data_IF_911152111322
#
_entry.id   IF_911152111322
#
_cell.length_a   1.000
_cell.length_b   1.000
_cell.length_c   1.000
_cell.angle_alpha   90.00
_cell.angle_beta   90.00
_cell.angle_gamma   90.00
#
_symmetry.space_group_name_H-M   'P 1'
#
loop_
_entity.id
_entity.type
_entity.pdbx_description
1 polymer ?
#
# COMPACT_ATOMS: atom_id res chain seq x y z
N UNK A 1 11.13 4.56 7.05
CA UNK A 1 9.68 3.94 6.19
C UNK A 1 10.50 2.70 5.41
N UNK A 2 9.70 1.48 5.26
CA UNK A 2 10.29 0.44 4.78
C UNK A 2 9.18 0.10 3.80
N UNK A 3 10.03 -0.45 2.44
CA UNK A 3 9.24 -0.56 0.69
C UNK A 3 9.51 -2.52 1.08
N UNK A 4 8.42 -3.57 1.10
CA UNK A 4 8.49 -4.40 0.81
C UNK A 4 8.20 -4.63 -0.38
N UNK A 5 8.49 -5.13 -1.70
CA UNK A 5 9.00 -5.59 -2.70
C UNK A 5 8.63 -7.33 -2.72
N UNK A 6 7.98 -7.31 -4.09
CA UNK A 6 7.82 -8.86 -4.29
C UNK A 6 6.67 -9.62 -5.38
N UNK A 7 6.58 -10.90 -5.74
CA UNK A 7 5.73 -10.74 -6.91
C UNK A 7 4.53 -11.20 -6.11
N UNK A 8 3.50 -11.65 -7.05
CA UNK A 8 2.18 -11.87 -6.21
C UNK A 8 2.00 -13.63 -5.43
N UNK A 9 1.61 -13.79 -4.53
CA UNK A 9 1.78 -15.41 -3.72
C UNK A 9 3.52 -15.38 -3.32
N UNK A 10 4.09 -14.43 -3.36
CA UNK A 10 5.73 -14.05 -2.43
C UNK A 10 6.28 -14.43 -1.16
N UNK A 11 4.41 -14.37 -0.02
CA UNK A 11 4.78 -14.38 0.90
C UNK A 11 4.74 -12.80 1.72
N UNK A 12 4.75 -11.85 0.87
CA UNK A 12 5.36 -10.62 1.10
C UNK A 12 4.86 -9.88 2.73
N UNK A 13 3.10 -10.38 2.05
CA UNK A 13 1.69 -9.60 2.93
C UNK A 13 2.74 -10.29 5.09
N UNK A 14 2.64 -11.49 4.40
CA UNK A 14 2.78 -12.35 5.55
C UNK A 14 4.31 -11.48 6.37
N UNK A 15 5.04 -11.65 5.51
CA UNK A 15 6.68 -10.91 5.82
C UNK A 15 6.48 -9.48 7.00
N UNK A 16 5.65 -8.69 5.81
CA UNK A 16 5.44 -7.37 6.55
C UNK A 16 4.54 -7.29 8.07
N UNK A 17 3.67 -8.05 7.84
CA UNK A 17 2.88 -8.07 9.38
C UNK A 17 4.18 -8.31 10.44
N UNK A 18 4.78 -9.84 10.17
CA UNK A 18 5.45 -9.90 11.42
C UNK A 18 6.61 -8.96 11.64
N UNK A 19 7.23 -8.45 10.48
CA UNK A 19 8.17 -7.35 10.71
C UNK A 19 7.63 -6.24 11.19
N UNK A 20 6.45 -6.08 10.96
CA UNK A 20 5.66 -4.23 11.76
C UNK A 20 5.45 -5.47 13.07
N UNK A 21 4.92 -6.22 13.99
CA UNK A 21 4.36 -6.74 14.73
C UNK A 21 5.82 -6.68 15.96
N UNK A 22 7.10 -7.55 15.10
CA UNK A 22 8.32 -7.27 15.72
C UNK A 22 8.54 -5.71 16.00
N UNK A 23 8.54 -4.84 15.14
CA UNK A 23 9.48 -3.32 15.71
C UNK A 23 8.48 -2.47 16.18
N UNK A 24 7.19 -2.37 16.06
CA UNK A 24 6.07 -1.51 16.56
C UNK A 24 6.09 -1.60 18.44
N UNK A 25 6.49 -3.16 19.00
CA UNK A 25 6.60 -2.45 20.78
C UNK A 25 5.06 -2.35 20.90
N UNK A 26 5.07 -1.14 21.73
CA UNK A 26 3.27 -0.61 22.62
C UNK A 26 2.51 -0.38 21.87
N UNK A 27 3.30 0.22 21.03
CA UNK A 27 2.98 1.31 19.68
C UNK A 27 1.77 1.19 18.91
N UNK A 28 0.40 1.56 19.24
CA UNK A 28 -1.14 1.66 18.35
C UNK A 28 -0.53 1.29 16.67
N UNK A 29 -1.07 -0.01 16.20
CA UNK A 29 -0.54 -0.21 14.91
C UNK A 29 -1.82 -0.25 13.96
N UNK A 30 -1.81 0.07 12.93
CA UNK A 30 -2.96 0.43 11.82
C UNK A 30 -2.43 -0.58 10.90
N UNK A 31 -3.92 -1.06 10.33
CA UNK A 31 -3.63 -1.79 8.74
C UNK A 31 -4.54 -0.88 7.78
N UNK A 32 -3.85 -0.18 6.89
CA UNK A 32 -4.39 0.32 5.85
C UNK A 32 -4.80 -0.51 4.77
N UNK A 33 -5.79 -0.68 4.50
CA UNK A 33 -5.95 -1.59 3.64
C UNK A 33 -6.42 -0.92 2.00
N UNK A 34 -6.37 -0.85 0.73
CA UNK A 34 -6.27 -0.34 -0.36
C UNK A 34 -7.32 -1.46 -1.15
N UNK A 35 -7.55 -2.17 -0.73
CA UNK A 35 -8.29 -3.05 -1.84
C UNK A 35 -10.01 -2.32 -1.95
N UNK A 36 -10.25 -2.27 -3.57
CA UNK A 36 -11.87 -2.23 -3.29
C UNK A 36 -12.44 -3.51 -3.68
N UNK A 37 -13.61 -3.47 -2.92
CA UNK A 37 -14.65 -5.09 -3.29
C UNK A 37 -15.36 -4.63 -4.44
N UNK A 38 -15.13 -5.02 -5.77
CA UNK A 38 -15.91 -5.18 -6.57
C UNK A 38 -16.60 -6.09 -6.89
N UNK A 39 -16.18 -8.07 -6.50
CA UNK A 39 -16.99 -8.76 -6.63
C UNK A 39 -16.79 -9.99 -5.36
N UNK A 40 -17.53 -11.14 -5.46
CA UNK A 40 -17.61 -12.14 -4.48
C UNK A 40 -16.53 -12.59 -3.76
N UNK A 41 -15.27 -12.49 -4.68
CA UNK A 41 -14.10 -13.33 -4.63
C UNK A 41 -13.05 -12.43 -3.69
N UNK A 42 -13.22 -11.13 -4.18
CA UNK A 42 -12.78 -9.93 -3.33
C UNK A 42 -12.72 -9.48 -2.04
N UNK A 43 -14.44 -10.20 -2.06
CA UNK A 43 -15.04 -9.68 -0.68
C UNK A 43 -14.73 -10.65 0.65
N UNK A 44 -14.11 -12.21 -0.18
CA UNK A 44 -13.35 -13.65 0.30
C UNK A 44 -12.43 -13.41 0.33
N UNK A 45 -11.52 -12.64 -0.32
CA UNK A 45 -10.10 -12.10 0.07
C UNK A 45 -9.70 -10.97 1.28
N UNK A 46 -10.69 -10.05 1.10
CA UNK A 46 -10.46 -9.48 2.23
C UNK A 46 -11.10 -10.28 3.82
N UNK A 47 -12.12 -10.65 3.44
CA UNK A 47 -12.32 -11.79 4.80
C UNK A 47 -11.17 -12.46 5.04
N UNK A 48 -10.80 -13.04 4.19
CA UNK A 48 -9.64 -13.96 4.60
C UNK A 48 -8.48 -12.90 5.33
N UNK A 49 -7.80 -12.24 5.12
CA UNK A 49 -7.28 -11.03 5.67
C UNK A 49 -7.29 -10.43 6.37
N UNK A 50 -8.65 -10.04 6.84
CA UNK A 50 -9.22 -9.57 8.27
C UNK A 50 -9.33 -11.26 9.30
N UNK A 51 -9.21 -11.98 8.97
CA UNK A 51 -9.22 -13.41 9.48
C UNK A 51 -7.71 -13.66 10.42
N UNK A 52 -6.80 -13.26 9.53
CA UNK A 52 -5.15 -13.47 9.43
C UNK A 52 -4.52 -12.34 10.27
N UNK A 53 -5.76 -11.36 10.05
CA UNK A 53 -5.12 -10.12 11.41
C UNK A 53 -5.43 -10.29 12.66
N UNK A 54 -6.80 -11.17 12.93
CA UNK A 54 -7.69 -11.32 13.66
C UNK A 54 -6.50 -11.85 15.45
N UNK A 55 -6.77 -11.04 16.46
CA UNK A 55 -6.13 -10.81 17.59
C UNK A 55 -4.53 -10.58 17.41
N UNK A 56 -3.95 -9.95 16.33
CA UNK A 56 -2.71 -9.21 16.19
C UNK A 56 -3.04 -8.23 16.61
N UNK A 57 -3.83 -7.27 17.13
CA UNK A 57 -3.69 -6.10 17.23
C UNK A 57 -3.78 -4.84 16.42
N UNK A 58 -3.56 -5.45 15.43
CA UNK A 58 -4.58 -4.18 14.38
C UNK A 58 -5.80 -3.47 14.69
N UNK A 59 -6.06 -2.14 14.16
CA UNK A 59 -6.72 -1.72 13.73
C UNK A 59 -6.88 -1.46 11.87
N UNK A 60 -8.01 -1.35 11.42
CA UNK A 60 -7.67 -1.69 10.09
C UNK A 60 -8.69 -0.02 9.50
N UNK A 61 -8.05 0.47 8.72
CA UNK A 61 -8.20 1.13 7.62
C UNK A 61 -8.36 1.43 6.63
N UNK A 62 -9.96 1.31 6.19
CA UNK A 62 -10.18 1.03 4.88
C UNK A 62 -9.91 2.15 3.79
N UNK A 63 -9.19 2.29 3.03
CA UNK A 63 -8.63 3.42 2.47
C UNK A 63 -7.91 3.78 0.94
N UNK A 64 -9.31 3.06 0.09
CA UNK A 64 -8.76 2.50 -1.17
C UNK A 64 -8.36 3.51 -2.39
N UNK A 65 -8.44 5.06 -2.05
CA UNK A 65 -8.07 6.15 -2.62
C UNK A 65 -7.58 7.61 -1.29
N UNK A 66 -7.11 8.53 -1.73
CA UNK A 66 -7.30 9.39 -1.41
C UNK A 66 -6.07 9.16 0.23
N UNK A 67 -5.19 8.51 -0.16
CA UNK A 67 -4.30 7.81 1.20
C UNK A 67 -4.09 8.87 2.38
N UNK A 68 -3.99 10.21 1.70
CA UNK A 68 -3.28 11.23 2.69
C UNK A 68 -4.88 11.27 4.13
N UNK A 69 -6.11 10.81 3.82
CA UNK A 69 -6.98 10.76 4.74
C UNK A 69 -6.99 9.74 5.95
N UNK A 70 -6.33 8.64 5.33
CA UNK A 70 -6.18 7.66 6.69
C UNK A 70 -5.17 8.10 7.89
N UNK A 71 -4.22 9.16 7.32
CA UNK A 71 -3.24 10.10 8.69
C UNK A 71 -4.33 10.85 9.36
N UNK A 72 -5.45 11.20 9.77
CA UNK A 72 -6.42 11.49 10.29
C UNK A 72 -7.23 10.65 11.28
N UNK A 73 -6.72 9.61 11.06
CA UNK A 73 -7.61 8.18 11.13
C UNK A 73 -6.78 7.36 12.36
N UNK A 74 -5.52 8.14 12.57
CA UNK A 74 -4.30 7.67 13.46
C UNK A 74 -3.67 8.08 14.29
N UNK A 75 -3.33 7.64 15.42
CA UNK A 75 -2.42 8.60 16.28
C UNK A 75 -1.37 8.69 15.88
N UNK A 76 -0.78 9.90 16.41
CA UNK A 76 0.86 10.31 16.03
C UNK A 76 1.98 8.93 16.36
N UNK A 77 3.11 8.69 15.64
CA UNK A 77 3.77 7.90 15.94
C UNK A 77 3.15 6.25 16.11
N UNK A 78 2.21 6.02 15.22
CA UNK A 78 1.50 4.51 15.59
C UNK A 78 2.33 3.91 14.41
N UNK A 79 2.85 2.50 14.45
CA UNK A 79 3.52 1.50 13.84
C UNK A 79 2.22 1.26 12.50
N UNK A 80 2.73 1.70 11.04
CA UNK A 80 1.34 1.70 10.27
C UNK A 80 2.04 0.49 9.13
N UNK A 81 0.95 -0.34 8.71
CA UNK A 81 0.88 -0.91 7.31
C UNK A 81 0.26 -0.98 6.80
N UNK A 82 0.80 -0.06 4.96
CA UNK A 82 -0.24 -0.27 3.77
C UNK A 82 -0.11 -1.34 3.07
N UNK A 83 -1.59 -1.62 3.00
CA UNK A 83 -1.55 -3.24 1.73
C UNK A 83 -2.36 -2.64 1.35
N UNK A 84 -2.53 -2.45 -0.39
CA UNK A 84 -0.85 -2.51 -0.95
C UNK A 84 -0.86 -1.01 -1.80
N UNK A 85 0.72 -0.59 -2.06
CA UNK A 85 0.75 0.05 -3.11
C UNK A 85 0.17 0.05 -4.57
N UNK A 86 0.02 -1.14 -4.93
CA UNK A 86 -0.09 -1.37 -6.59
C UNK A 86 -1.74 -0.93 -6.43
N UNK A 87 -2.56 -2.02 -5.72
CA UNK A 87 -4.21 -1.54 -5.50
C UNK A 87 -4.26 0.16 -5.85
N UNK A 88 -3.84 0.69 -4.51
CA UNK A 88 -3.93 2.17 -4.33
C UNK A 88 -3.79 3.03 -5.54
N UNK A 89 -2.72 2.39 -6.52
CA UNK A 89 -1.76 3.39 -7.82
C UNK A 89 -3.15 2.49 -8.71
N UNK A 90 -3.73 1.87 -8.85
CA UNK A 90 -4.87 1.36 -9.89
C UNK A 90 -6.43 2.04 -9.50
N UNK A 91 -6.43 2.07 -8.23
CA UNK A 91 -7.42 2.75 -7.95
C UNK A 91 -7.61 4.01 -8.03
N UNK A 92 -6.80 5.05 -7.73
CA UNK A 92 -6.24 6.40 -7.79
C UNK A 92 -6.58 6.09 -9.50
N UNK A 93 -5.92 5.84 -10.24
CA UNK A 93 -5.84 5.81 -11.86
C UNK A 93 -7.71 5.49 -12.26
N UNK A 94 -8.15 4.56 -11.72
CA UNK A 94 -9.34 3.81 -12.73
C UNK A 94 -10.07 3.87 -11.84
N UNK A 95 -10.74 4.54 -10.82
CA UNK A 95 -11.75 4.45 -10.03
C UNK A 95 -12.98 5.76 -10.45
N UNK A 96 -12.67 5.87 -11.39
CA UNK A 96 -13.12 7.39 -12.08
C UNK A 96 -14.15 6.91 -13.22
N UNK A 97 -15.04 7.19 -13.54
CA UNK A 97 -15.28 7.37 -15.12
C UNK A 97 -14.26 7.31 -16.17
N UNK A 98 -13.47 8.10 -16.59
CA UNK A 98 -12.29 8.17 -16.65
C UNK A 98 -11.24 8.34 -16.08
N UNK A 99 -10.40 7.54 -16.65
CA UNK A 99 -8.67 7.50 -16.00
C UNK A 99 -7.99 8.90 -15.88
N UNK A 100 -7.54 8.30 -14.33
CA UNK A 100 -6.62 10.06 -14.46
C UNK A 100 -5.36 9.69 -14.70
N UNK A 101 -4.41 10.87 -15.44
CA UNK A 101 -3.48 10.82 -15.94
C UNK A 101 -2.05 10.18 -14.94
N UNK A 102 -1.45 9.94 -15.40
CA UNK A 102 0.10 9.44 -14.74
C UNK A 102 0.46 10.25 -13.70
N UNK A 103 0.76 11.46 -14.23
CA UNK A 103 2.00 12.11 -13.30
C UNK A 103 0.56 12.84 -11.89
N UNK A 104 -0.64 12.88 -12.00
CA UNK A 104 -1.81 13.33 -10.62
C UNK A 104 -2.06 11.98 -10.25
N UNK A 105 -1.68 11.01 -10.92
CA UNK A 105 -1.49 9.69 -9.76
C UNK A 105 -0.05 9.54 -9.04
N UNK A 106 1.02 10.10 -9.42
CA UNK A 106 2.34 9.61 -8.96
C UNK A 106 2.16 10.64 -7.80
N UNK A 107 2.07 12.20 -8.15
CA UNK A 107 2.20 13.22 -6.83
C UNK A 107 1.02 13.05 -5.76
N UNK A 108 -0.38 12.38 -5.96
CA UNK A 108 -1.35 12.17 -5.18
C UNK A 108 -0.66 11.45 -4.57
N UNK A 109 0.00 9.92 -4.76
CA UNK A 109 0.33 8.67 -4.25
C UNK A 109 1.45 9.49 -3.17
N UNK A 110 2.11 10.01 -3.89
CA UNK A 110 3.76 10.45 -3.48
C UNK A 110 3.43 11.74 -1.78
N UNK A 111 2.65 12.54 -2.53
CA UNK A 111 2.05 13.36 -1.25
C UNK A 111 1.39 12.46 0.15
N UNK A 112 0.67 11.81 -0.77
CA UNK A 112 0.42 10.94 0.74
C UNK A 112 0.66 9.84 1.76
N UNK A 113 2.00 9.49 0.71
CA UNK A 113 3.17 8.38 1.66
C UNK A 113 3.76 9.78 2.53
N UNK A 114 4.44 10.81 2.60
CA UNK A 114 4.72 12.00 2.99
C UNK A 114 3.69 12.28 4.11
N UNK A 115 2.41 12.19 4.32
CA UNK A 115 1.62 12.94 5.13
C UNK A 115 1.95 11.83 5.83
N UNK A 116 2.08 10.05 6.26
CA UNK A 116 1.87 8.82 6.43
C UNK A 116 3.48 8.65 7.12
N UNK A 117 4.25 9.42 6.35
CA UNK A 117 5.67 9.41 6.75
C UNK A 117 5.84 9.86 7.80
N UNK A 118 5.44 11.52 8.18
CA UNK A 118 5.50 11.93 9.38
C UNK A 118 4.62 11.59 10.41
N UNK A 119 4.11 10.86 9.98
CA UNK A 119 2.88 10.71 11.67
C UNK A 119 2.87 8.97 12.03
N UNK A 120 3.79 8.22 11.01
CA UNK A 120 3.97 6.66 11.22
C UNK A 120 5.43 6.27 11.69
N UNK A 121 5.73 5.44 13.05
CA UNK A 121 7.08 5.08 12.99
C UNK A 121 6.93 3.32 13.63
N UNK A 122 6.85 2.55 13.01
CA UNK A 122 7.49 2.25 11.39
C UNK A 122 6.57 2.94 10.76
N UNK A 123 6.62 2.82 9.38
CA UNK A 123 5.88 2.98 8.05
C UNK A 123 6.01 1.93 7.18
N UNK A 124 5.45 0.76 7.42
CA UNK A 124 5.92 -0.48 6.27
C UNK A 124 5.00 -0.52 5.27
N UNK A 125 5.58 -1.07 3.87
CA UNK A 125 4.43 -0.61 2.86
C UNK A 125 4.72 -1.85 1.86
N UNK A 126 4.10 -2.33 1.47
CA UNK A 126 4.16 -3.27 0.80
C UNK A 126 3.54 -2.75 -1.01
N UNK A 127 4.43 -3.42 -1.75
CA UNK A 127 4.01 -3.04 -3.13
C UNK A 127 4.19 -4.56 -4.21
N UNK A 128 3.87 -3.97 -4.95
CA UNK A 128 4.13 -5.83 -6.23
C UNK A 128 4.74 -5.46 -7.38
N UNK A 129 5.95 -6.29 -7.75
CA UNK A 129 6.73 -5.83 -8.64
C UNK A 129 5.79 -6.48 -9.87
N UNK A 130 5.79 -6.04 -10.65
CA UNK A 130 4.87 -6.07 -12.39
C UNK A 130 5.29 -5.70 -13.50
N UNK A 131 7.23 -6.02 -13.47
CA UNK A 131 7.87 -5.38 -14.13
C UNK A 131 8.66 -6.31 -15.06
N UNK A 132 8.41 -7.63 -15.30
CA UNK A 132 8.90 -8.69 -15.39
C UNK A 132 8.95 -9.91 -16.43
N UNK A 133 7.30 -9.50 -16.87
CA UNK A 133 6.57 -10.60 -17.17
C UNK A 133 6.53 -10.98 -18.89
N UNK A 134 7.17 -10.01 -19.32
CA UNK A 134 8.01 -9.83 -20.98
C UNK A 134 6.25 -10.35 -21.89
N UNK A 135 4.98 -9.24 -21.28
CA UNK A 135 4.22 -9.49 -21.93
C UNK A 135 3.76 -8.21 -22.27
N UNK A 136 3.09 -7.82 -23.78
CA UNK A 136 2.48 -6.87 -23.96
C UNK A 136 1.32 -6.21 -23.83
N UNK A 137 1.41 -5.20 -23.60
CA UNK A 137 0.11 -4.70 -22.49
C UNK A 137 -0.52 -3.92 -23.81
N UNK A 138 -1.87 -3.23 -22.85
CA UNK A 138 -2.53 -2.04 -23.80
C UNK A 138 -2.12 -0.70 -22.87
N UNK A 139 -1.89 0.25 -23.85
CA UNK A 139 -1.68 1.49 -23.36
C UNK A 139 -2.38 1.78 -21.47
N UNK A 140 -3.50 1.67 -21.22
CA UNK A 140 -3.88 2.26 -19.93
C UNK A 140 -3.22 1.45 -18.98
N UNK A 141 -2.92 -0.04 -19.14
CA UNK A 141 -1.81 -1.32 -18.17
C UNK A 141 -0.30 -0.24 -18.38
N UNK A 142 0.17 0.02 -19.77
CA UNK A 142 1.73 0.46 -19.40
C UNK A 142 1.78 1.80 -18.58
N UNK A 143 0.25 2.65 -18.52
CA UNK A 143 0.50 4.01 -18.09
C UNK A 143 0.38 3.78 -16.20
N UNK A 144 -0.44 2.60 -16.22
CA UNK A 144 -0.67 2.31 -14.90
C UNK A 144 0.84 1.81 -14.20
N UNK A 145 1.36 0.62 -15.30
CA UNK A 145 2.96 0.08 -14.64
C UNK A 145 3.56 0.98 -14.41
N UNK A 146 4.19 1.99 -15.30
CA UNK A 146 5.06 2.93 -15.21
C UNK A 146 4.52 3.56 -13.62
N UNK A 147 3.79 4.57 -14.02
CA UNK A 147 2.78 5.14 -12.76
C UNK A 147 3.43 4.04 -11.26
N UNK A 148 3.63 3.15 -10.78
CA UNK A 148 3.46 2.03 -10.24
C UNK A 148 5.14 2.02 -10.01
N UNK A 149 5.79 2.09 -11.06
CA UNK A 149 7.18 2.35 -10.92
C UNK A 149 8.12 3.31 -10.57
N UNK A 150 7.70 4.43 -10.74
CA UNK A 150 7.71 5.68 -10.44
C UNK A 150 7.23 5.97 -8.83
N UNK A 151 6.50 5.71 -8.14
CA UNK A 151 6.14 5.53 -7.21
C UNK A 151 7.13 4.66 -6.37
N UNK A 152 7.48 3.56 -6.89
CA UNK A 152 7.83 2.88 -5.54
C UNK A 152 9.75 3.41 -6.09
N UNK A 153 10.65 3.72 -7.17
CA UNK A 153 11.41 4.44 -7.43
C UNK A 153 11.62 5.75 -6.00
N UNK A 154 10.67 6.02 -6.32
CA UNK A 154 10.98 7.93 -5.67
C UNK A 154 11.02 7.09 -4.12
N UNK A 155 9.81 6.14 -3.44
CA UNK A 155 9.69 5.43 -2.22
C UNK A 155 10.75 4.94 -1.87
N UNK A 156 11.76 4.64 -2.57
CA UNK A 156 12.44 3.74 -2.38
C UNK A 156 13.98 4.61 -2.32
N UNK A 157 13.73 5.53 -2.31
CA UNK A 157 15.19 6.74 -2.47
C UNK A 157 15.23 7.53 -0.77
N UNK A 158 13.71 7.39 -0.70
CA UNK A 158 13.16 7.76 0.86
C UNK A 158 13.23 6.90 2.16
N UNK A 159 13.96 5.33 1.67
CA UNK A 159 14.35 4.59 2.57
C UNK A 159 14.80 4.65 3.61
N UNK A 160 15.10 4.48 5.04
CA UNK A 160 16.07 4.20 6.31
C UNK A 160 16.50 3.05 5.91
N UNK A 161 17.91 2.64 5.61
CA UNK A 161 17.95 0.95 5.52
C UNK A 161 18.31 0.76 6.98
N UNK A 162 17.38 -0.45 7.31
CA UNK A 162 18.06 -0.81 8.59
C UNK A 162 19.53 -1.32 9.00
N UNK A 163 20.14 -0.28 9.79
CA UNK A 163 21.48 -0.26 10.12
C UNK A 163 22.08 -1.97 11.12
#
# INVERSE_FOLDING_TARGET
MILILGGSGSGKSAYAEDYLLRTAGDKKKYYIATMQIWDEEMQAKVARHHRLRQGKGFTTIEQPTALEQAASQMEPEAAVLLECMSNLAANEMFSREQPVDRETVIAKILQGIEVLRKQADPLVIVTNNVFEDGIAYDSATIEYIEALGRVNAVSYTHLTLPT
#
